data_IF_430366815813
#
_entry.id   IF_430366815813
#
_cell.length_a   1.000
_cell.length_b   1.000
_cell.length_c   1.000
_cell.angle_alpha   90.00
_cell.angle_beta   90.00
_cell.angle_gamma   90.00
#
_symmetry.space_group_name_H-M   'P 1'
#
loop_
_entity.id
_entity.type
_entity.pdbx_description
1 polymer ?
#
# COMPACT_ATOMS: atom_id res chain seq x y z
N UNK A 1 55.50 79.32 -29.55
CA UNK A 1 55.35 78.56 -31.05
C UNK A 1 55.59 77.29 -30.43
N UNK A 2 54.92 76.34 -30.40
CA UNK A 2 54.98 74.74 -30.77
C UNK A 2 53.80 73.85 -30.96
N UNK A 3 53.40 73.55 -31.78
CA UNK A 3 52.27 72.84 -31.88
C UNK A 3 52.34 71.29 -31.15
N UNK A 4 51.16 71.00 -30.42
CA UNK A 4 51.34 69.03 -30.21
C UNK A 4 50.36 68.73 -30.31
N UNK A 5 49.67 67.68 -31.01
CA UNK A 5 49.02 67.28 -31.29
C UNK A 5 48.13 66.49 -30.64
N UNK A 6 46.80 65.85 -30.56
CA UNK A 6 45.72 65.21 -29.73
C UNK A 6 46.28 64.04 -30.03
N UNK A 7 46.24 63.00 -29.01
CA UNK A 7 45.57 61.57 -28.85
C UNK A 7 44.42 61.28 -28.93
N UNK A 8 44.04 60.31 -29.70
CA UNK A 8 42.31 59.82 -29.76
C UNK A 8 42.30 58.66 -28.09
N UNK A 9 41.16 59.49 -27.57
CA UNK A 9 40.52 58.85 -26.79
C UNK A 9 40.20 57.13 -27.28
N UNK A 10 39.89 56.49 -26.66
CA UNK A 10 39.67 55.03 -27.12
C UNK A 10 38.27 54.72 -26.10
N UNK A 11 37.26 54.49 -26.64
CA UNK A 11 36.16 54.11 -25.96
C UNK A 11 35.86 53.08 -25.11
N UNK A 12 35.36 53.33 -23.50
CA UNK A 12 35.48 52.69 -22.75
C UNK A 12 34.45 51.37 -22.77
N UNK A 13 34.41 50.23 -23.33
CA UNK A 13 33.78 49.47 -23.54
C UNK A 13 33.65 48.85 -21.94
N UNK A 14 32.48 49.12 -22.11
CA UNK A 14 31.32 48.40 -20.79
C UNK A 14 31.45 46.91 -20.87
N UNK A 15 32.27 46.36 -20.35
CA UNK A 15 31.57 44.75 -20.01
C UNK A 15 30.86 44.75 -19.09
N UNK A 16 29.07 44.57 -20.01
CA UNK A 16 28.33 43.94 -19.30
C UNK A 16 28.18 42.70 -18.99
N UNK A 17 28.82 42.71 -17.41
CA UNK A 17 28.28 41.38 -17.11
C UNK A 17 27.25 40.53 -17.10
N UNK A 18 26.84 39.30 -17.61
CA UNK A 18 25.81 38.74 -18.19
C UNK A 18 25.67 37.78 -16.59
N UNK A 19 25.40 38.52 -15.96
CA UNK A 19 24.72 37.43 -14.69
C UNK A 19 23.68 36.88 -15.08
N UNK A 20 24.07 35.76 -15.28
CA UNK A 20 23.32 34.16 -15.28
C UNK A 20 22.83 34.05 -14.18
N UNK A 21 22.44 34.36 -13.50
CA UNK A 21 21.76 34.21 -11.98
C UNK A 21 21.31 32.32 -12.72
N UNK A 22 22.14 31.39 -12.29
CA UNK A 22 21.29 30.47 -12.14
C UNK A 22 19.80 30.46 -11.52
N UNK A 23 18.59 30.73 -11.75
CA UNK A 23 17.56 30.02 -11.29
C UNK A 23 17.60 28.64 -11.39
N UNK A 24 18.15 27.87 -10.07
CA UNK A 24 17.96 26.77 -9.36
C UNK A 24 16.32 26.41 -9.38
N UNK A 25 15.93 26.04 -10.55
CA UNK A 25 15.05 25.45 -10.44
C UNK A 25 14.58 24.81 -9.11
N UNK A 26 14.35 24.74 -7.80
CA UNK A 26 14.01 23.77 -6.71
C UNK A 26 12.43 23.18 -6.88
N UNK A 27 12.91 22.66 -8.11
CA UNK A 27 12.18 21.42 -8.18
C UNK A 27 12.08 20.44 -7.13
N UNK A 28 11.38 20.90 -5.94
CA UNK A 28 10.92 19.89 -4.67
C UNK A 28 10.52 18.92 -5.48
N UNK A 29 11.51 17.71 -5.34
CA UNK A 29 11.22 16.47 -5.41
C UNK A 29 9.74 15.77 -4.98
N UNK A 30 8.29 16.62 -5.15
CA UNK A 30 7.22 15.82 -4.59
C UNK A 30 7.52 14.70 -4.74
N UNK A 31 7.22 14.09 -2.92
CA UNK A 31 6.96 13.13 -2.85
C UNK A 31 5.78 12.31 -3.54
N UNK A 32 5.77 10.81 -4.28
CA UNK A 32 4.73 10.35 -3.86
C UNK A 32 3.28 10.58 -3.55
N UNK A 33 3.32 10.24 -1.91
CA UNK A 33 2.34 10.76 -1.12
C UNK A 33 1.97 12.13 -1.33
N UNK A 34 2.88 13.24 -1.51
CA UNK A 34 2.49 14.47 -1.89
C UNK A 34 2.03 14.97 -3.44
N UNK A 35 1.81 14.15 -4.37
CA UNK A 35 1.23 14.28 -5.84
C UNK A 35 -0.16 12.99 -5.45
N UNK A 36 -0.27 12.84 -4.33
CA UNK A 36 -1.52 11.39 -3.93
C UNK A 36 -2.20 12.11 -3.28
N UNK A 37 -1.97 12.97 -2.66
CA UNK A 37 -2.89 13.80 -1.48
C UNK A 37 -3.88 14.53 -1.91
N UNK A 38 -4.32 14.94 -3.18
CA UNK A 38 -5.51 15.33 -3.86
C UNK A 38 -6.37 14.23 -4.00
N UNK A 39 -5.67 13.24 -4.79
CA UNK A 39 -6.38 11.64 -4.83
C UNK A 39 -7.06 10.94 -3.49
N UNK A 40 -6.61 11.07 -2.62
CA UNK A 40 -6.64 10.47 -1.12
C UNK A 40 -7.71 11.30 -1.00
N UNK A 41 -7.94 12.92 -0.74
CA UNK A 41 -8.85 14.05 -0.70
C UNK A 41 -10.25 13.65 -1.10
N UNK A 42 -10.03 13.75 -2.15
CA UNK A 42 -11.09 13.53 -3.19
C UNK A 42 -11.97 12.07 -2.66
N UNK A 43 -11.19 10.99 -2.84
CA UNK A 43 -11.53 9.60 -2.63
C UNK A 43 -12.02 9.47 -1.07
N UNK A 44 -11.83 9.89 0.24
CA UNK A 44 -11.95 9.90 1.63
C UNK A 44 -13.31 10.97 1.64
N UNK A 45 -13.13 12.13 0.63
CA UNK A 45 -14.05 12.92 0.67
C UNK A 45 -15.68 12.59 0.03
N UNK A 46 -15.47 11.29 -0.67
CA UNK A 46 -16.67 10.52 -1.25
C UNK A 46 -16.64 11.22 -3.05
N UNK A 47 -15.86 11.64 -3.62
CA UNK A 47 -16.08 11.90 -5.09
C UNK A 47 -15.14 11.41 -5.45
N UNK A 48 -15.90 10.22 -6.34
CA UNK A 48 -14.92 8.95 -6.90
C UNK A 48 -14.62 9.82 -8.19
N UNK A 49 -15.26 10.41 -8.73
CA UNK A 49 -15.16 11.04 -10.20
C UNK A 49 -14.26 11.59 -10.19
N UNK A 50 -13.82 12.73 -9.18
CA UNK A 50 -12.62 13.75 -8.93
C UNK A 50 -11.42 12.81 -8.82
N UNK A 51 -11.66 11.79 -7.72
CA UNK A 51 -10.40 10.76 -7.36
C UNK A 51 -10.16 10.19 -8.80
N UNK A 52 -10.93 9.52 -9.92
CA UNK A 52 -10.66 8.77 -10.99
C UNK A 52 -9.61 9.84 -11.75
N UNK A 53 -10.35 10.94 -12.68
CA UNK A 53 -9.52 12.20 -13.26
C UNK A 53 -8.03 12.22 -12.47
N UNK A 54 -7.61 12.56 -10.99
CA UNK A 54 -6.40 12.54 -10.76
C UNK A 54 -5.64 11.58 -10.88
N UNK A 55 -6.86 10.42 -10.85
CA UNK A 55 -5.41 9.19 -11.05
C UNK A 55 -5.01 8.87 -11.98
N UNK A 56 -5.54 8.96 -13.27
CA UNK A 56 -5.78 9.23 -14.70
C UNK A 56 -4.54 10.04 -14.88
N UNK A 57 -4.81 11.60 -14.77
CA UNK A 57 -3.26 12.55 -15.14
C UNK A 57 -2.08 12.15 -13.86
N UNK A 58 -2.52 11.17 -13.16
CA UNK A 58 -0.92 10.95 -12.32
C UNK A 58 -0.53 9.96 -13.58
N UNK A 59 -1.29 8.86 -13.73
CA UNK A 59 -0.78 8.08 -14.64
C UNK A 59 0.46 8.25 -15.82
N UNK A 60 -0.36 9.16 -16.17
CA UNK A 60 0.26 10.24 -17.76
C UNK A 60 1.22 10.67 -17.37
N UNK A 61 1.35 11.48 -15.99
CA UNK A 61 2.67 12.44 -16.02
C UNK A 61 3.39 11.82 -15.41
N UNK A 62 3.39 10.25 -14.79
CA UNK A 62 4.24 9.81 -13.69
C UNK A 62 4.32 8.49 -14.32
N UNK A 63 5.26 8.11 -15.83
CA UNK A 63 4.94 6.24 -16.07
C UNK A 63 5.51 5.08 -14.51
N UNK A 64 6.80 5.66 -13.89
CA UNK A 64 7.03 5.28 -13.00
C UNK A 64 6.39 4.59 -11.33
N UNK A 65 5.53 5.29 -11.40
CA UNK A 65 4.41 4.92 -10.44
C UNK A 65 3.07 4.48 -10.96
N UNK A 66 2.98 4.05 -12.23
CA UNK A 66 2.07 3.72 -12.80
C UNK A 66 1.19 2.49 -12.58
N UNK A 67 2.11 1.33 -11.85
CA UNK A 67 1.65 0.41 -10.86
C UNK A 67 1.27 0.11 -9.89
N UNK A 68 1.14 1.01 -8.91
CA UNK A 68 0.80 1.70 -7.80
C UNK A 68 -0.31 2.44 -7.73
N UNK A 69 -0.44 3.96 -8.53
CA UNK A 69 -1.51 4.18 -8.77
C UNK A 69 -2.60 3.60 -10.01
N UNK A 70 -2.39 2.18 -10.49
CA UNK A 70 -3.34 1.53 -11.04
C UNK A 70 -4.08 0.23 -10.45
N UNK A 71 -2.99 0.12 -9.16
CA UNK A 71 -3.65 -0.60 -7.38
C UNK A 71 -4.62 0.61 -7.34
N UNK A 72 -4.31 1.76 -7.02
CA UNK A 72 -5.52 3.17 -6.28
C UNK A 72 -6.77 2.95 -7.34
N UNK A 73 -6.64 2.60 -8.75
CA UNK A 73 -7.77 2.75 -9.69
C UNK A 73 -8.15 1.69 -9.78
N UNK A 74 -7.98 0.62 -9.35
CA UNK A 74 -8.34 -0.88 -9.32
C UNK A 74 -9.86 -0.33 -7.76
N UNK A 75 -9.27 0.27 -6.73
CA UNK A 75 -9.96 0.40 -5.71
C UNK A 75 -10.83 1.06 -5.65
N UNK A 76 -10.92 2.24 -6.43
CA UNK A 76 -11.83 3.40 -6.97
C UNK A 76 -12.74 2.33 -7.88
N UNK A 77 -12.49 1.81 -8.72
CA UNK A 77 -13.75 1.29 -9.70
C UNK A 77 -14.22 -0.07 -9.06
N UNK A 78 -14.25 -0.34 -7.86
CA UNK A 78 -14.57 -1.23 -6.42
C UNK A 78 -15.78 -0.55 -5.83
N UNK A 79 -15.16 0.53 -5.32
CA UNK A 79 -15.60 1.79 -4.86
C UNK A 79 -16.99 1.98 -5.93
N UNK A 80 -16.82 2.24 -7.08
CA UNK A 80 -17.71 2.77 -8.07
C UNK A 80 -18.79 1.90 -8.38
N UNK A 81 -18.65 0.75 -7.96
CA UNK A 81 -19.85 -0.88 -8.37
C UNK A 81 -19.17 -1.11 -9.76
N UNK A 82 -17.74 -1.30 -10.12
CA UNK A 82 -17.39 -1.77 -11.35
C UNK A 82 -16.19 -2.80 -10.61
N UNK A 83 -16.86 -3.86 -10.15
CA UNK A 83 -16.33 -5.33 -9.80
C UNK A 83 -15.40 -5.67 -10.78
N UNK A 84 -15.86 -5.85 -12.03
CA UNK A 84 -14.97 -6.61 -13.22
C UNK A 84 -13.70 -5.96 -13.29
N UNK A 85 -14.06 -4.54 -13.75
CA UNK A 85 -12.67 -3.61 -13.58
C UNK A 85 -11.91 -3.53 -13.00
N UNK A 86 -12.16 -2.86 -11.25
CA UNK A 86 -11.41 -3.72 -10.42
C UNK A 86 -10.66 -4.83 -9.85
N UNK A 87 -11.38 -6.08 -10.45
CA UNK A 87 -10.18 -7.54 -10.33
C UNK A 87 -9.07 -7.34 -11.74
N UNK A 88 -9.51 -7.39 -12.95
CA UNK A 88 -8.70 -6.91 -13.98
C UNK A 88 -8.27 -5.94 -13.72
N UNK A 89 -7.25 -4.78 -13.18
CA UNK A 89 -6.94 -3.99 -12.85
C UNK A 89 -5.70 -4.30 -12.10
N UNK A 90 -6.53 -5.19 -10.66
CA UNK A 90 -5.93 -5.76 -8.94
C UNK A 90 -4.89 -6.91 -9.78
N UNK A 91 -5.55 -7.58 -10.73
CA UNK A 91 -5.01 -9.17 -11.09
C UNK A 91 -3.64 -8.51 -12.17
N UNK A 92 -4.04 -7.22 -12.98
CA UNK A 92 -2.46 -6.87 -13.73
C UNK A 92 -1.48 -6.57 -13.04
N UNK A 93 -1.76 -5.71 -12.09
CA UNK A 93 -0.90 -5.27 -11.11
C UNK A 93 -0.08 -6.42 -9.95
N UNK A 94 -0.77 -7.41 -9.97
CA UNK A 94 -0.66 -8.85 -9.09
C UNK A 94 1.00 -9.49 -10.14
N UNK A 95 0.61 -9.51 -10.98
CA UNK A 95 0.95 -10.58 -12.52
C UNK A 95 2.49 -9.70 -12.84
N UNK A 96 2.50 -7.70 -12.51
CA UNK A 96 3.64 -7.54 -13.07
C UNK A 96 4.50 -8.05 -11.44
N UNK A 97 3.71 -7.73 -9.96
CA UNK A 97 4.86 -8.03 -8.89
C UNK A 97 5.59 -9.31 -9.37
N UNK A 98 4.67 -10.61 -9.45
CA UNK A 98 4.83 -11.97 -9.71
C UNK A 98 6.09 -11.42 -11.10
N UNK A 99 5.94 -11.05 -11.38
CA UNK A 99 7.31 -10.75 -12.37
C UNK A 99 8.28 -10.33 -12.39
N UNK A 100 8.37 -8.84 -11.87
CA UNK A 100 9.10 -8.17 -11.23
C UNK A 100 10.13 -8.95 -9.87
N UNK A 101 9.51 -9.84 -9.51
CA UNK A 101 9.99 -10.81 -7.88
C UNK A 101 10.96 -11.85 -9.04
N UNK A 102 10.59 -12.14 -10.14
CA UNK A 102 11.22 -13.28 -11.06
C UNK A 102 12.63 -12.40 -11.49
N UNK A 103 12.63 -11.22 -11.81
CA UNK A 103 14.02 -10.53 -12.46
C UNK A 103 15.04 -10.45 -11.01
N UNK A 104 16.17 -11.71 -11.40
CA UNK A 104 17.33 -11.69 -10.85
C UNK A 104 17.68 -11.05 -9.39
N UNK A 105 18.21 -11.84 -8.91
CA UNK A 105 18.77 -11.37 -7.68
C UNK A 105 20.37 -11.04 -8.16
N UNK A 106 20.94 -10.92 -9.48
CA UNK A 106 22.09 -10.05 -9.58
C UNK A 106 22.13 -8.70 -9.85
N UNK A 107 20.90 -8.32 -10.18
CA UNK A 107 20.87 -6.95 -10.78
C UNK A 107 20.48 -6.08 -9.00
N UNK A 108 20.31 -6.86 -8.00
CA UNK A 108 20.14 -6.60 -6.60
C UNK A 108 21.17 -5.76 -6.02
N UNK A 109 22.20 -6.46 -6.26
CA UNK A 109 23.66 -5.91 -6.09
C UNK A 109 23.83 -4.51 -6.50
N UNK A 110 23.88 -4.03 -7.87
CA UNK A 110 24.26 -2.97 -8.47
C UNK A 110 22.70 -1.85 -8.04
N UNK A 111 21.49 -2.49 -7.80
CA UNK A 111 20.51 -1.81 -7.18
C UNK A 111 20.48 -1.14 -6.16
N UNK A 112 21.61 -1.88 -5.53
CA UNK A 112 22.58 -1.05 -3.86
C UNK A 112 22.70 0.09 -4.51
N UNK A 113 23.47 0.28 -5.55
CA UNK A 113 23.76 1.82 -5.70
C UNK A 113 22.97 2.88 -6.67
N UNK A 114 21.59 2.60 -6.81
CA UNK A 114 20.93 2.98 -7.85
C UNK A 114 19.90 3.76 -6.47
N UNK A 115 18.99 4.67 -7.19
CA UNK A 115 17.89 5.13 -6.27
C UNK A 115 17.23 4.25 -6.30
N UNK A 116 16.56 3.83 -5.31
CA UNK A 116 15.07 3.13 -5.48
C UNK A 116 13.70 3.40 -5.71
N UNK A 117 13.61 4.98 -6.23
CA UNK A 117 12.39 5.18 -7.41
C UNK A 117 12.83 5.25 -8.82
N UNK A 118 13.89 4.65 -9.34
CA UNK A 118 14.63 4.46 -10.72
C UNK A 118 14.18 2.64 -11.02
N UNK A 119 13.77 2.09 -9.53
CA UNK A 119 13.36 0.95 -9.75
C UNK A 119 11.70 0.42 -10.16
N UNK A 120 11.57 -0.35 -11.02
CA UNK A 120 10.20 -0.62 -11.11
C UNK A 120 8.89 -0.55 -9.53
N UNK A 121 7.66 -0.66 -9.53
CA UNK A 121 7.75 -0.37 -8.04
C UNK A 121 7.09 -2.30 -8.38
N UNK A 122 7.66 -2.80 -6.96
CA UNK A 122 7.21 -4.47 -6.76
C UNK A 122 6.61 -4.47 -5.72
N UNK A 123 5.74 -3.77 -5.03
CA UNK A 123 4.78 -3.28 -3.95
C UNK A 123 5.73 -4.04 -2.60
N UNK A 124 4.80 -3.48 -1.90
CA UNK A 124 5.02 -3.94 0.04
C UNK A 124 4.93 -5.60 0.33
N UNK A 125 5.45 -5.77 1.46
CA UNK A 125 5.03 -7.11 1.74
C UNK A 125 3.46 -7.56 1.79
N UNK A 126 2.64 -6.69 2.27
CA UNK A 126 1.49 -6.67 2.32
C UNK A 126 0.49 -6.21 1.64
N UNK A 127 0.73 -5.53 0.41
CA UNK A 127 0.23 -4.55 -0.49
C UNK A 127 0.47 -6.13 -1.45
N UNK A 128 1.52 -6.97 -1.49
CA UNK A 128 1.54 -8.47 -2.52
C UNK A 128 0.48 -9.11 -2.14
N UNK A 129 0.41 -9.09 -1.15
CA UNK A 129 -0.66 -10.86 -0.39
C UNK A 129 -2.27 -9.86 -0.71
N UNK A 130 -2.53 -8.13 -0.11
CA UNK A 130 -3.52 -7.68 0.12
C UNK A 130 -4.41 -7.64 -1.75
N UNK A 131 -3.46 -7.73 -2.91
CA UNK A 131 -3.81 -7.47 -4.41
C UNK A 131 -4.62 -8.72 -4.33
N UNK A 132 -3.89 -9.85 -3.80
CA UNK A 132 -4.80 -11.10 -4.59
C UNK A 132 -6.36 -11.12 -3.66
N UNK A 133 -6.22 -10.63 -2.30
CA UNK A 133 -7.52 -10.98 -1.14
C UNK A 133 -8.51 -9.81 -1.78
N UNK A 134 -7.97 -8.52 -2.11
CA UNK A 134 -8.78 -7.89 -2.42
C UNK A 134 -9.52 -8.10 -4.05
N UNK A 135 -8.22 -8.41 -5.08
CA UNK A 135 -9.14 -9.19 -6.31
C UNK A 135 -9.90 -10.21 -6.50
N UNK A 136 -10.04 -11.22 -5.33
CA UNK A 136 -10.73 -12.18 -4.46
C UNK A 136 -12.04 -11.67 -4.32
N UNK A 137 -11.87 -10.16 -3.63
CA UNK A 137 -13.30 -9.67 -3.01
C UNK A 137 -13.86 -9.12 -4.41
N UNK A 138 -13.45 -8.35 -5.44
CA UNK A 138 -13.87 -7.94 -6.51
C UNK A 138 -14.38 -9.18 -6.83
N UNK A 139 -13.84 -10.46 -8.15
CA UNK A 139 -14.29 -11.59 -8.39
C UNK A 139 -15.29 -11.77 -7.53
N UNK A 140 -15.86 -12.29 -6.30
CA UNK A 140 -17.39 -12.52 -5.89
C UNK A 140 -18.13 -11.08 -5.86
N UNK A 141 -17.64 -10.24 -6.13
CA UNK A 141 -18.72 -8.71 -6.34
C UNK A 141 -19.46 -8.83 -7.75
N UNK A 142 -18.33 -9.35 -8.90
CA UNK A 142 -18.58 -9.33 -10.46
C UNK A 142 -19.30 -10.52 -10.31
N UNK A 143 -19.81 -11.80 -9.38
CA UNK A 143 -20.26 -13.20 -9.79
C UNK A 143 -18.99 -14.28 -10.39
N UNK A 144 -17.98 -13.97 -10.30
CA UNK A 144 -16.80 -14.52 -11.29
C UNK A 144 -16.33 -16.14 -10.35
N UNK A 145 -15.81 -16.74 -10.92
CA UNK A 145 -15.78 -18.23 -10.06
C UNK A 145 -14.10 -18.40 -9.69
N UNK A 146 -12.83 -17.33 -9.75
CA UNK A 146 -11.62 -16.81 -9.36
C UNK A 146 -11.58 -16.88 -8.54
N UNK A 147 -12.66 -16.54 -7.08
CA UNK A 147 -12.30 -15.79 -5.91
C UNK A 147 -11.47 -16.82 -4.89
N UNK A 148 -11.78 -18.46 -5.47
CA UNK A 148 -11.05 -19.19 -4.34
C UNK A 148 -9.59 -19.79 -4.54
N UNK A 149 -9.46 -19.37 -6.16
CA UNK A 149 -7.96 -19.60 -6.28
C UNK A 149 -7.19 -18.05 -5.93
N UNK A 150 -7.83 -16.75 -6.29
CA UNK A 150 -7.32 -15.87 -5.52
C UNK A 150 -6.97 -15.91 -4.40
N UNK A 151 -8.04 -16.20 -3.77
CA UNK A 151 -7.53 -16.44 -1.63
C UNK A 151 -6.36 -17.34 -1.61
N UNK A 152 -6.43 -18.45 -2.79
CA UNK A 152 -5.37 -19.07 -1.89
C UNK A 152 -4.03 -18.29 -2.35
N UNK A 153 -3.50 -17.92 -3.61
CA UNK A 153 -2.48 -17.50 -3.89
C UNK A 153 -2.14 -16.22 -2.63
N UNK A 154 -3.23 -15.47 -2.41
CA UNK A 154 -2.79 -14.70 -1.19
C UNK A 154 -1.68 -15.43 0.35
N UNK A 155 -2.80 -16.34 -0.02
CA UNK A 155 -2.01 -17.03 1.39
C UNK A 155 -0.87 -18.11 1.35
N UNK A 156 -0.54 -18.33 0.29
CA UNK A 156 0.38 -18.80 -0.53
C UNK A 156 1.75 -17.71 -0.25
N UNK A 157 1.64 -16.90 -0.81
CA UNK A 157 2.60 -15.80 -1.51
C UNK A 157 2.67 -15.03 -0.23
N UNK A 158 1.69 -15.04 1.05
CA UNK A 158 2.37 -14.31 2.36
C UNK A 158 3.28 -15.74 3.01
N UNK A 159 2.49 -17.05 2.79
CA UNK A 159 4.14 -18.17 3.41
C UNK A 159 5.17 -17.79 2.31
N UNK A 160 5.18 -17.28 1.60
CA UNK A 160 6.47 -17.52 0.52
C UNK A 160 7.12 -16.27 0.95
N UNK A 161 6.97 -15.14 1.07
CA UNK A 161 7.51 -13.76 1.73
C UNK A 161 7.88 -14.23 3.06
N UNK A 162 7.18 -14.67 4.04
CA UNK A 162 8.20 -15.21 5.27
C UNK A 162 9.12 -16.50 5.30
N UNK A 163 8.77 -17.07 4.68
CA UNK A 163 9.94 -18.20 3.94
C UNK A 163 11.11 -17.61 3.49
N UNK A 164 11.08 -16.72 2.62
CA UNK A 164 11.77 -16.57 1.77
C UNK A 164 13.05 -15.11 2.70
N UNK A 165 13.06 -14.98 3.78
CA UNK A 165 13.08 -13.91 4.78
C UNK A 165 14.13 -14.69 5.76
N UNK A 166 14.00 -16.49 5.59
CA UNK A 166 15.11 -17.01 6.89
C UNK A 166 16.71 -16.32 6.37
N UNK A 167 17.51 -15.88 7.23
CA UNK A 167 18.98 -15.78 7.22
C UNK A 167 19.89 -17.08 7.35
N UNK A 168 21.01 -16.96 6.94
CA UNK A 168 21.72 -18.29 7.32
C UNK A 168 22.16 -18.63 8.15
N UNK A 169 21.73 -17.72 9.36
CA UNK A 169 21.94 -17.90 10.31
C UNK A 169 20.89 -18.45 11.72
N UNK A 170 19.46 -18.43 10.64
CA UNK A 170 18.36 -18.79 11.07
C UNK A 170 17.31 -17.92 11.23
N UNK A 171 17.57 -16.83 11.28
CA UNK A 171 17.14 -15.27 11.84
C UNK A 171 15.95 -15.00 10.71
N UNK A 172 15.02 -14.49 11.19
CA UNK A 172 13.66 -14.31 10.29
C UNK A 172 12.99 -13.13 10.45
N UNK A 173 13.29 -11.78 10.83
CA UNK A 173 12.68 -10.76 10.36
C UNK A 173 11.25 -10.74 10.46
N UNK A 174 10.57 -11.38 9.67
CA UNK A 174 9.45 -11.53 9.14
C UNK A 174 8.77 -12.37 9.54
N UNK A 175 9.26 -13.08 10.72
CA UNK A 175 8.63 -14.35 11.27
C UNK A 175 7.20 -14.18 12.05
N UNK A 176 7.49 -12.68 12.59
CA UNK A 176 6.45 -12.42 13.32
C UNK A 176 5.17 -11.72 12.26
N UNK A 177 5.36 -11.48 11.07
CA UNK A 177 4.27 -10.55 10.08
C UNK A 177 2.80 -11.42 10.50
N UNK A 178 1.78 -10.45 10.64
CA UNK A 178 0.33 -10.36 11.18
C UNK A 178 -0.37 -11.16 9.34
N UNK A 179 -0.66 -12.39 9.52
CA UNK A 179 -1.38 -12.83 8.30
C UNK A 179 -2.84 -12.15 8.03
N UNK A 180 -3.42 -12.38 6.03
CA UNK A 180 -4.03 -11.80 6.27
C UNK A 180 -5.08 -12.72 6.24
N UNK A 181 -5.92 -12.34 7.24
CA UNK A 181 -7.29 -13.73 7.24
C UNK A 181 -8.60 -13.57 6.87
N UNK A 182 -8.79 -12.46 5.99
CA UNK A 182 -9.81 -12.79 4.88
C UNK A 182 -9.03 -13.14 3.91
N UNK A 183 -7.82 -13.70 3.25
CA UNK A 183 -7.92 -14.89 2.75
C UNK A 183 -9.06 -16.52 2.97
N UNK A 184 -8.01 -16.80 4.36
CA UNK A 184 -9.11 -18.11 4.59
C UNK A 184 -10.40 -17.97 4.86
N UNK A 185 -10.77 -17.14 5.42
CA UNK A 185 -12.38 -16.60 5.52
C UNK A 185 -13.13 -16.61 3.85
N UNK A 186 -12.66 -16.21 3.17
CA UNK A 186 -13.01 -16.20 1.88
C UNK A 186 -13.22 -17.60 1.28
N UNK A 187 -12.04 -18.60 2.04
CA UNK A 187 -12.06 -19.81 1.03
C UNK A 187 -13.24 -20.69 2.26
N UNK A 188 -13.27 -20.55 3.22
CA UNK A 188 -14.36 -20.67 4.29
C UNK A 188 -15.94 -20.85 3.48
N UNK A 189 -16.05 -19.35 3.33
CA UNK A 189 -17.49 -18.82 2.75
C UNK A 189 -17.96 -19.63 1.10
N UNK A 190 -17.08 -19.67 0.48
CA UNK A 190 -17.13 -20.74 -0.91
C UNK A 190 -16.97 -22.19 -0.46
N UNK A 191 -16.28 -22.30 0.48
CA UNK A 191 -16.19 -24.04 0.79
C UNK A 191 -17.86 -24.66 1.76
N UNK A 192 -18.10 -23.52 2.36
CA UNK A 192 -19.31 -23.72 3.36
C UNK A 192 -20.77 -23.61 2.08
N UNK A 193 -20.57 -22.95 0.98
CA UNK A 193 -21.61 -22.86 0.37
C UNK A 193 -21.65 -23.94 -0.75
N UNK A 194 -20.78 -24.73 -0.99
CA UNK A 194 -20.67 -26.16 -1.29
C UNK A 194 -21.93 -26.98 -1.00
N UNK A 195 -22.56 -26.91 0.25
CA UNK A 195 -23.33 -27.52 1.20
C UNK A 195 -22.54 -29.45 1.05
N UNK A 196 -21.03 -29.58 0.80
CA UNK A 196 -20.46 -30.86 0.89
C UNK A 196 -19.09 -30.44 1.62
N UNK A 197 -18.44 -29.68 1.47
CA UNK A 197 -17.07 -29.27 2.05
C UNK A 197 -17.08 -28.94 3.17
N UNK A 198 -17.90 -28.64 3.93
CA UNK A 198 -18.32 -28.17 5.46
C UNK A 198 -16.77 -28.39 6.28
N UNK A 199 -15.83 -29.96 6.30
CA UNK A 199 -14.76 -29.53 7.26
C UNK A 199 -13.86 -29.14 6.61
N UNK A 200 -13.81 -28.43 5.09
CA UNK A 200 -13.03 -27.66 4.72
C UNK A 200 -13.04 -26.64 4.91
N UNK A 201 -14.13 -25.58 5.18
CA UNK A 201 -14.80 -24.52 5.71
C UNK A 201 -14.48 -24.72 7.13
N UNK A 202 -14.91 -25.85 8.36
CA UNK A 202 -14.22 -25.87 9.10
C UNK A 202 -12.89 -25.19 9.70
N UNK A 203 -11.96 -25.91 9.53
CA UNK A 203 -10.71 -25.66 9.14
C UNK A 203 -10.07 -24.42 8.71
N UNK A 204 -10.69 -23.70 7.26
CA UNK A 204 -10.42 -22.33 7.10
C UNK A 204 -11.24 -20.96 8.07
N UNK A 205 -12.31 -21.36 9.00
CA UNK A 205 -12.60 -20.80 9.63
C UNK A 205 -11.46 -20.98 10.70
N UNK A 206 -11.23 -22.46 11.42
CA UNK A 206 -10.26 -22.13 12.44
C UNK A 206 -9.12 -21.48 12.09
N UNK A 207 -8.63 -21.67 11.03
CA UNK A 207 -7.30 -20.71 10.51
C UNK A 207 -7.58 -19.37 10.73
N UNK A 208 -8.58 -18.48 10.06
CA UNK A 208 -9.21 -17.58 10.19
C UNK A 208 -9.19 -16.91 12.29
N UNK A 209 -9.33 -17.91 13.06
CA UNK A 209 -9.31 -17.89 14.26
C UNK A 209 -8.48 -17.69 15.06
N UNK A 210 -7.32 -18.39 14.52
CA UNK A 210 -5.84 -18.46 14.76
C UNK A 210 -5.23 -16.93 14.70
N UNK A 211 -5.78 -16.54 13.71
CA UNK A 211 -4.98 -15.64 12.65
C UNK A 211 -5.42 -14.52 13.18
N UNK A 212 -6.57 -14.36 13.30
CA UNK A 212 -7.57 -13.34 13.91
C UNK A 212 -8.21 -13.52 15.29
N UNK A 213 -7.65 -13.79 16.04
CA UNK A 213 -7.95 -13.69 17.46
C UNK A 213 -9.52 -13.13 17.90
N UNK A 214 -9.01 -11.31 17.75
CA UNK A 214 -10.29 -10.74 17.75
C UNK A 214 -11.70 -10.52 17.43
N UNK A 215 -11.50 -11.31 15.56
CA UNK A 215 -12.51 -10.95 15.11
C UNK A 215 -13.34 -12.39 15.41
N UNK A 216 -14.24 -12.04 16.46
CA UNK A 216 -14.80 -13.43 17.80
C UNK A 216 -16.11 -14.13 16.93
N UNK A 217 -16.66 -13.80 15.47
CA UNK A 217 -17.70 -14.49 14.85
C UNK A 217 -16.83 -15.83 14.06
N UNK A 218 -15.54 -16.01 13.80
CA UNK A 218 -15.00 -16.79 13.44
C UNK A 218 -14.98 -18.30 14.18
N UNK A 219 -15.13 -18.74 15.66
CA UNK A 219 -15.78 -19.20 16.37
C UNK A 219 -16.51 -20.13 16.03
N UNK A 220 -18.03 -19.13 15.73
CA UNK A 220 -19.01 -19.60 15.80
C UNK A 220 -19.23 -20.30 14.12
N UNK A 221 -18.51 -19.61 13.40
CA UNK A 221 -18.46 -19.80 11.77
C UNK A 221 -17.69 -21.24 11.71
N UNK A 222 -17.05 -21.82 12.74
CA UNK A 222 -16.33 -22.85 12.58
C UNK A 222 -17.58 -23.80 13.47
N UNK A 223 -18.03 -23.63 14.61
CA UNK A 223 -18.57 -24.60 15.35
C UNK A 223 -20.11 -24.93 14.17
N UNK A 224 -20.45 -23.61 13.40
CA UNK A 224 -21.40 -23.60 12.42
C UNK A 224 -21.21 -24.60 11.38
N UNK A 225 -20.05 -24.73 10.57
CA UNK A 225 -19.42 -25.59 9.57
C UNK A 225 -18.81 -26.58 10.24
N UNK A 226 -19.03 -26.91 11.01
CA UNK A 226 -18.59 -28.23 12.08
C UNK A 226 -19.89 -29.16 12.32
N UNK A 227 -20.83 -28.28 12.49
CA UNK A 227 -22.01 -29.35 12.46
C UNK A 227 -23.09 -29.17 11.20
N UNK A 228 -22.45 -29.23 9.82
CA UNK A 228 -22.52 -29.59 8.34
C UNK A 228 -23.59 -28.48 8.49
N UNK A 229 -23.66 -27.28 8.56
CA UNK A 229 -25.38 -26.07 8.75
C UNK A 229 -24.47 -24.95 7.75
N UNK A 230 -25.25 -24.40 6.69
CA UNK A 230 -24.87 -23.03 5.64
C UNK A 230 -25.83 -22.10 6.38
N UNK A 231 -27.13 -22.82 6.24
CA UNK A 231 -28.34 -21.36 6.20
C UNK A 231 -29.24 -22.05 7.33
N UNK A 232 -30.47 -21.74 7.77
CA UNK A 232 -31.65 -22.29 7.40
C UNK A 232 -32.56 -23.04 6.42
N UNK A 233 -33.93 -23.51 6.07
CA UNK A 233 -34.78 -24.15 5.16
C UNK A 233 -34.83 -22.87 4.97
N UNK A 234 -35.33 -22.44 3.80
CA UNK A 234 -35.82 -20.89 3.07
C UNK A 234 -34.77 -19.74 3.93
N UNK A 235 -33.49 -19.80 3.88
CA UNK A 235 -32.81 -18.78 3.87
C UNK A 235 -31.53 -18.83 3.14
N UNK A 236 -31.10 -17.96 3.21
CA UNK A 236 -29.85 -17.77 2.08
C UNK A 236 -28.78 -16.46 3.46
N UNK A 237 -27.66 -16.69 3.07
CA UNK A 237 -26.50 -15.78 3.73
C UNK A 237 -26.29 -14.57 3.06
N UNK A 238 -26.19 -13.47 3.27
CA UNK A 238 -25.51 -12.72 2.84
C UNK A 238 -24.09 -12.05 3.60
N UNK A 239 -23.08 -11.92 2.65
CA UNK A 239 -21.85 -11.41 3.33
C UNK A 239 -21.38 -10.59 2.82
N UNK A 240 -21.43 -9.19 4.25
CA UNK A 240 -20.96 -7.94 3.54
C UNK A 240 -19.77 -7.35 3.70
N UNK A 241 -18.73 -7.96 2.88
CA UNK A 241 -17.29 -7.00 2.73
C UNK A 241 -17.75 -5.52 3.19
N UNK A 242 -16.73 -4.49 4.34
CA UNK A 242 -16.91 -3.11 4.29
C UNK A 242 -15.49 -2.84 4.29
N UNK A 243 -14.15 -2.05 2.83
CA UNK A 243 -13.25 -1.31 3.06
C UNK A 243 -13.69 -0.50 3.89
N UNK A 244 -13.00 -0.37 5.12
CA UNK A 244 -13.01 1.00 6.13
C UNK A 244 -12.05 1.40 6.43
N UNK A 245 -12.45 3.02 6.33
CA UNK A 245 -11.28 3.99 7.28
C UNK A 245 -10.29 4.06 5.87
N UNK A 246 -9.56 4.78 6.45
CA UNK A 246 -7.91 5.49 5.71
C UNK A 246 -7.22 4.34 5.83
N UNK A 247 -6.34 3.82 5.11
CA UNK A 247 -5.34 2.90 5.14
C UNK A 247 -3.79 3.48 5.61
N UNK A 248 -2.70 3.02 5.73
CA UNK A 248 -1.66 3.26 5.58
C UNK A 248 -0.85 3.87 4.58
N UNK A 249 0.23 4.76 4.83
CA UNK A 249 0.87 5.38 4.01
C UNK A 249 2.39 5.60 4.73
N UNK A 250 3.02 5.84 3.41
CA UNK A 250 4.36 6.29 3.83
C UNK A 250 5.00 8.02 3.49
N UNK A 251 5.51 8.40 4.40
CA UNK A 251 6.11 9.87 4.71
C UNK A 251 7.83 9.56 5.07
N UNK A 252 8.26 10.48 4.65
CA UNK A 252 9.67 10.88 4.76
C UNK A 252 9.96 11.45 6.03
N UNK A 253 11.05 10.70 7.08
CA UNK A 253 11.23 10.79 8.33
C UNK A 253 12.53 11.07 8.08
N UNK A 254 13.17 12.01 8.70
CA UNK A 254 14.59 12.47 9.26
C UNK A 254 15.09 11.35 10.54
N UNK A 255 16.00 10.69 10.80
CA UNK A 255 16.52 10.14 11.79
C UNK A 255 17.78 9.51 12.18
N UNK A 256 18.39 9.73 13.22
CA UNK A 256 19.84 9.15 13.79
C UNK A 256 19.46 7.35 13.10
N UNK A 257 20.75 6.96 12.49
CA UNK A 257 20.65 5.43 12.45
C UNK A 257 21.04 5.13 13.91
N UNK A 258 20.27 3.68 14.04
CA UNK A 258 20.30 2.60 15.28
C UNK A 258 21.75 2.00 15.69
N UNK A 259 21.78 1.52 16.36
CA UNK A 259 23.03 1.17 16.69
C UNK A 259 23.23 -0.40 15.82
N UNK A 260 21.70 -1.07 15.90
CA UNK A 260 21.37 -2.28 14.91
C UNK A 260 21.30 -1.53 13.39
N UNK A 261 20.77 -0.85 13.10
CA UNK A 261 20.86 -0.36 11.64
C UNK A 261 22.68 0.35 10.89
N UNK A 262 23.31 0.34 11.92
CA UNK A 262 24.61 0.48 11.62
C UNK A 262 24.98 -0.65 11.51
N UNK A 263 25.19 -2.02 12.24
CA UNK A 263 25.52 -2.81 12.48
C UNK A 263 25.40 -3.51 10.52
N UNK A 264 24.16 -3.86 9.98
CA UNK A 264 23.54 -3.92 8.83
C UNK A 264 24.47 -3.10 7.50
N UNK A 265 24.71 -1.57 8.12
CA UNK A 265 25.36 -1.10 6.58
C UNK A 265 26.92 -1.48 6.79
N UNK A 266 27.39 -1.77 7.85
CA UNK A 266 29.11 -2.23 8.26
C UNK A 266 28.97 -3.44 7.52
N UNK A 267 28.49 -4.61 7.62
CA UNK A 267 28.43 -5.87 6.62
C UNK A 267 28.38 -5.34 5.52
N UNK A 268 26.85 -5.00 4.75
CA UNK A 268 26.89 -4.36 3.51
C UNK A 268 28.26 -3.74 2.78
N UNK A 269 29.03 -2.82 3.88
CA UNK A 269 30.09 -2.48 3.12
C UNK A 269 31.28 -3.36 3.51
N UNK A 270 31.39 -3.90 4.14
CA UNK A 270 32.70 -4.83 4.60
C UNK A 270 32.67 -6.39 3.52
N UNK A 271 31.19 -6.72 2.99
CA UNK A 271 30.49 -7.72 1.65
C UNK A 271 31.38 -7.02 0.42
N UNK A 272 31.19 -6.00 -0.12
CA UNK A 272 31.20 -4.92 -1.26
C UNK A 272 32.49 -4.46 -1.44
N UNK A 273 32.98 -3.84 -0.41
CA UNK A 273 34.02 -2.41 -0.52
C UNK A 273 35.36 -3.26 0.16
N UNK A 274 35.13 -4.03 1.22
CA UNK A 274 36.17 -4.01 2.35
C UNK A 274 36.57 -2.22 3.07
N UNK A 275 35.52 -1.85 3.10
CA UNK A 275 35.72 -0.62 3.75
C UNK A 275 34.74 -0.67 5.24
N UNK A 276 34.88 0.20 6.06
CA UNK A 276 34.31 0.42 7.34
C UNK A 276 33.24 1.39 7.42
N UNK A 277 32.79 2.03 8.10
CA UNK A 277 31.36 3.08 8.44
C UNK A 277 32.63 4.06 8.97
N UNK A 278 32.26 5.57 8.23
CA UNK A 278 32.74 6.46 8.83
C UNK A 278 32.46 6.61 10.03
N UNK A 279 33.04 7.80 11.17
CA UNK A 279 33.24 7.78 12.58
C UNK A 279 31.59 8.14 13.12
N UNK A 280 31.14 9.13 12.40
CA UNK A 280 30.37 9.99 12.20
C UNK A 280 29.07 9.75 11.00
N UNK A 281 27.87 9.71 11.34
CA UNK A 281 26.52 9.09 11.03
C UNK A 281 25.49 10.35 10.69
N UNK A 282 25.41 11.46 10.03
CA UNK A 282 24.20 12.46 10.00
C UNK A 282 23.11 12.28 9.91
N UNK A 283 22.45 12.55 10.33
CA UNK A 283 20.36 11.81 9.78
C UNK A 283 20.71 12.04 8.67
N UNK A 284 19.80 10.62 8.47
CA UNK A 284 18.94 10.49 7.26
C UNK A 284 18.10 10.27 6.43
N UNK A 285 17.28 10.31 5.64
CA UNK A 285 16.13 10.49 5.16
C UNK A 285 15.85 9.10 4.57
N UNK A 286 14.52 8.26 5.52
CA UNK A 286 13.94 7.23 5.17
C UNK A 286 12.53 7.54 5.34
N UNK A 287 11.57 5.87 4.65
CA UNK A 287 10.47 6.20 4.24
C UNK A 287 10.15 5.55 5.71
N UNK A 288 8.81 6.03 6.17
CA UNK A 288 8.40 5.01 7.45
C UNK A 288 6.69 5.14 7.05
N UNK A 289 6.18 3.86 7.20
CA UNK A 289 4.49 3.65 7.36
C UNK A 289 3.89 4.58 8.61
N UNK A 290 2.72 5.24 8.30
CA UNK A 290 2.13 6.14 9.43
C UNK A 290 0.86 5.21 9.07
N UNK A 291 -0.26 5.83 9.93
CA UNK A 291 -1.69 5.85 10.05
C UNK A 291 -2.41 6.54 10.43
N UNK A 292 -3.15 7.19 9.63
CA UNK A 292 -4.35 8.00 10.33
C UNK A 292 -5.84 6.77 9.67
N UNK A 293 -6.62 6.29 10.40
CA UNK A 293 -7.35 5.80 9.81
C UNK A 293 -8.75 6.33 9.71
N UNK A 294 -9.14 7.75 9.76
CA UNK A 294 -10.16 8.71 9.32
C UNK A 294 -11.35 8.29 10.54
N UNK A 295 -12.30 8.73 10.40
CA UNK A 295 -13.38 8.75 11.20
C UNK A 295 -14.74 7.35 11.40
N UNK A 296 -14.68 6.64 9.73
CA UNK A 296 -15.24 5.68 9.79
C UNK A 296 -14.73 4.44 10.82
N UNK A 297 -14.81 3.63 11.53
CA UNK A 297 -14.62 2.56 12.15
C UNK A 297 -15.60 1.25 11.89
N UNK A 298 -16.32 1.62 11.74
CA UNK A 298 -17.56 -0.29 11.15
C UNK A 298 -18.41 0.20 10.26
N UNK A 299 -19.57 -0.62 9.66
CA UNK A 299 -20.52 -0.18 8.94
C UNK A 299 -21.79 -0.77 10.07
N UNK A 300 -22.57 -0.43 10.37
CA UNK A 300 -23.65 -0.42 10.63
C UNK A 300 -24.87 -0.78 10.01
N UNK A 301 -25.81 -1.91 10.02
CA UNK A 301 -26.69 -2.23 9.34
C UNK A 301 -28.03 -2.83 9.80
N UNK A 302 -28.87 -2.46 9.30
CA UNK A 302 -30.14 -1.98 9.81
C UNK A 302 -31.15 -2.98 8.25
N UNK A 303 -32.25 -3.52 8.75
CA UNK A 303 -32.86 -4.32 7.58
C UNK A 303 -34.61 -3.75 8.17
N UNK A 304 -35.43 -3.71 7.32
CA UNK A 304 -36.85 -2.99 7.12
C UNK A 304 -37.49 -4.00 7.84
N UNK A 305 -38.20 -4.48 8.77
CA UNK A 305 -38.90 -5.31 9.38
C UNK A 305 -40.29 -4.51 9.84
N UNK A 306 -41.29 -4.75 9.21
CA UNK A 306 -42.67 -4.33 10.06
C UNK A 306 -43.06 -3.27 9.04
N UNK A 307 -42.09 -2.27 8.73
CA UNK A 307 -42.37 -0.62 8.12
C UNK A 307 -41.61 0.31 9.45
N UNK A 308 -40.75 -0.94 9.69
CA UNK A 308 -39.54 -0.22 10.35
C UNK A 308 -38.15 -0.21 10.70
N UNK A 309 -37.16 0.16 10.85
CA UNK A 309 -35.75 -0.31 10.60
C UNK A 309 -35.28 -1.19 11.86
N UNK A 310 -34.53 -2.06 11.67
CA UNK A 310 -34.14 -2.61 12.95
C UNK A 310 -32.92 -2.90 12.46
N UNK A 311 -31.99 -2.89 14.05
CA UNK A 311 -30.67 -2.83 13.70
C UNK A 311 -30.45 -4.51 13.19
N UNK A 312 -29.49 -4.75 11.94
CA UNK A 312 -29.56 -6.27 11.82
C UNK A 312 -27.88 -6.68 12.21
N UNK A 313 -27.01 -6.19 12.51
CA UNK A 313 -25.56 -6.22 12.66
C UNK A 313 -24.83 -4.93 12.25
N UNK A 314 -23.46 -5.11 12.81
CA UNK A 314 -22.47 -4.53 12.61
C UNK A 314 -21.15 -4.97 12.02
N UNK A 315 -20.14 -4.85 10.81
CA UNK A 315 -19.15 -5.28 10.34
C UNK A 315 -18.15 -5.49 11.54
N UNK A 316 -17.42 -6.47 11.64
CA UNK A 316 -16.38 -6.74 12.71
C UNK A 316 -14.72 -6.74 11.63
N UNK A 317 -13.82 -6.49 12.40
CA UNK A 317 -12.67 -6.64 11.64
C UNK A 317 -12.14 -7.42 11.34
N UNK A 318 -11.50 -7.94 9.82
CA UNK A 318 -10.84 -9.36 9.90
C UNK A 318 -9.55 -9.26 9.52
N UNK A 319 -9.18 -8.42 8.59
CA UNK A 319 -8.03 -8.08 8.39
C UNK A 319 -8.21 -6.45 9.11
N UNK A 320 -6.44 -6.04 9.91
CA UNK A 320 -6.06 -4.51 10.02
C UNK A 320 -4.86 -4.46 9.65
N UNK A 321 -5.61 -3.90 8.45
CA UNK A 321 -4.33 -3.33 7.24
C UNK A 321 -3.61 -2.25 7.88
N UNK A 322 -3.95 -1.30 8.65
CA UNK A 322 -2.89 -0.31 9.17
C UNK A 322 -1.95 -0.99 10.05
N UNK A 323 -2.59 -1.53 11.15
CA UNK A 323 -1.41 -2.65 12.11
C UNK A 323 -0.68 -3.42 11.39
N UNK A 324 -0.99 -4.02 10.70
CA UNK A 324 -0.11 -4.89 9.93
C UNK A 324 1.16 -4.25 8.88
N UNK A 325 0.70 -3.15 8.15
CA UNK A 325 1.34 -2.00 7.73
C UNK A 325 2.75 -1.49 8.24
N UNK A 326 2.09 -1.04 9.98
CA UNK A 326 2.68 -0.61 10.88
C UNK A 326 3.71 -1.94 11.37
N UNK A 327 2.95 -3.34 11.61
CA UNK A 327 4.09 -4.23 12.34
C UNK A 327 5.37 -4.51 11.65
N UNK A 328 4.91 -4.49 9.86
CA UNK A 328 5.97 -4.56 8.91
C UNK A 328 7.26 -3.95 9.00
N UNK A 329 6.57 -2.78 8.62
CA UNK A 329 7.64 -1.90 8.72
C UNK A 329 8.66 -1.51 9.48
N UNK A 330 7.99 -1.76 11.02
CA UNK A 330 8.92 -2.16 12.04
C UNK A 330 9.86 -3.22 12.49
N UNK A 331 9.17 -4.52 11.99
CA UNK A 331 10.19 -6.28 11.80
C UNK A 331 11.65 -5.64 10.41
N UNK A 332 11.35 -4.51 9.20
CA UNK A 332 12.11 -4.45 8.17
C UNK A 332 13.20 -3.51 8.62
N UNK A 333 12.68 -2.34 9.45
CA UNK A 333 13.13 -1.03 9.75
C UNK A 333 14.98 -0.91 9.51
N UNK A 334 15.25 -1.47 10.63
CA UNK A 334 16.75 -1.09 10.88
C UNK A 334 17.34 -1.87 9.73
N UNK A 335 16.88 -3.03 9.22
CA UNK A 335 17.23 -3.53 7.47
C UNK A 335 17.46 -2.54 6.80
N UNK A 336 16.14 -1.36 6.31
CA UNK A 336 16.15 -0.26 5.34
C UNK A 336 17.02 0.80 5.83
N UNK A 337 16.98 0.93 6.99
CA UNK A 337 17.87 2.00 7.36
C UNK A 337 19.39 2.00 6.97
N UNK A 338 19.93 0.59 7.19
CA UNK A 338 20.62 -0.09 7.40
C UNK A 338 21.50 -0.10 5.59
N UNK A 339 20.94 -0.52 4.87
CA UNK A 339 20.57 -0.17 3.25
C UNK A 339 20.65 1.03 2.98
N UNK A 340 20.15 2.32 3.42
CA UNK A 340 20.19 3.53 3.09
C UNK A 340 21.86 4.45 3.52
N UNK A 341 22.29 3.55 4.99
CA UNK A 341 23.14 4.09 5.18
C UNK A 341 24.54 3.67 3.88
N UNK A 342 24.05 2.43 3.38
CA UNK A 342 25.20 1.75 3.03
C UNK A 342 25.29 2.59 1.58
N UNK A 343 24.45 3.09 1.50
CA UNK A 343 24.62 3.53 0.17
C UNK A 343 25.00 4.80 0.23
N UNK A 344 24.68 5.78 0.93
CA UNK A 344 25.45 7.16 1.01
C UNK A 344 26.57 6.91 1.28
N UNK A 345 27.22 5.65 2.70
CA UNK A 345 28.32 5.57 2.32
C UNK A 345 29.69 5.15 0.80
N UNK A 346 28.46 4.00 0.10
CA UNK A 346 29.31 3.84 -1.07
C UNK A 346 29.44 5.22 -1.76
N UNK A 347 28.16 6.08 -1.91
CA UNK A 347 28.00 7.50 -3.30
C UNK A 347 29.05 8.01 -2.98
N UNK A 348 29.46 8.43 -1.64
CA UNK A 348 30.23 9.20 -1.05
C UNK A 348 31.98 8.67 -1.30
N UNK A 349 32.02 7.70 -1.03
CA UNK A 349 33.50 6.52 -1.82
C UNK A 349 33.38 6.91 -3.28
N UNK A 350 32.65 6.57 -3.90
CA UNK A 350 32.45 6.86 -5.62
C UNK A 350 33.28 8.22 -5.40
N UNK A 351 32.38 9.32 -5.32
CA UNK A 351 33.00 10.43 -5.32
C UNK A 351 34.03 10.99 -5.01
N UNK A 352 34.29 10.50 -3.68
CA UNK A 352 36.51 10.53 -3.52
C UNK A 352 36.96 9.64 -4.30
N UNK A 353 37.10 8.51 -4.52
CA UNK A 353 37.54 8.36 -5.78
C UNK A 353 37.87 8.65 -6.84
N UNK A 354 36.73 9.05 -7.28
CA UNK A 354 36.86 9.60 -8.52
C UNK A 354 37.77 11.22 -8.48
N UNK A 355 37.21 12.01 -7.42
CA UNK A 355 38.52 12.98 -7.06
C UNK A 355 39.48 12.98 -6.97
N UNK A 356 40.37 11.85 -6.29
CA UNK A 356 41.98 11.00 -6.53
C UNK A 356 42.49 10.65 -7.65
N UNK A 357 41.54 10.19 -8.49
CA UNK A 357 41.95 9.57 -9.80
C UNK A 357 42.16 11.06 -11.36
N UNK A 358 41.71 11.56 -10.86
CA UNK A 358 41.52 12.47 -11.54
C UNK A 358 42.57 13.80 -11.17
N UNK A 359 42.91 13.79 -10.09
CA UNK A 359 44.77 14.24 -9.93
C UNK A 359 43.84 16.09 -9.10
N UNK A 360 42.15 16.15 -8.42
CA UNK A 360 41.96 17.33 -8.51
C UNK A 360 42.71 17.65 -6.83
N UNK A 361 43.87 18.98 -7.00
CA UNK A 361 43.76 19.60 -5.58
C UNK A 361 43.07 19.70 -4.59
N UNK A 362 43.04 19.47 -3.43
CA UNK A 362 41.73 19.01 -2.65
C UNK A 362 41.19 20.48 -2.10
N UNK A 363 41.69 21.69 -2.69
CA UNK A 363 41.17 23.26 -2.19
C UNK A 363 41.48 24.07 -3.27
N UNK A 364 40.73 23.10 -4.92
CA UNK A 364 40.80 24.42 -6.23
C UNK A 364 39.32 24.59 -6.44
N UNK A 365 39.16 24.94 -7.29
CA UNK A 365 37.50 25.54 -7.66
C UNK A 365 37.00 24.50 -8.41
N UNK A 366 37.56 23.25 -8.96
CA UNK A 366 37.23 22.66 -9.38
C UNK A 366 36.59 21.23 -8.34
N UNK A 367 37.47 21.27 -7.20
CA UNK A 367 36.97 20.49 -6.10
C UNK A 367 35.81 21.13 -5.50
N UNK A 368 35.67 22.22 -4.91
CA UNK A 368 34.32 23.15 -4.77
C UNK A 368 33.14 23.04 -5.46
N UNK A 369 33.32 22.24 -6.58
CA UNK A 369 32.26 22.03 -7.87
C UNK A 369 31.80 20.63 -7.34
N UNK A 370 33.09 19.70 -7.40
CA UNK A 370 32.59 18.50 -7.15
C UNK A 370 31.92 18.55 -5.26
N UNK A 371 32.32 18.96 -4.84
CA UNK A 371 31.54 19.13 -3.50
C UNK A 371 30.35 19.64 -3.46
N UNK A 372 30.06 20.80 -4.25
CA UNK A 372 28.45 21.57 -4.38
C UNK A 372 27.91 20.27 -5.06
N UNK A 373 28.47 19.53 -5.88
CA UNK A 373 27.54 18.37 -6.96
C UNK A 373 27.11 17.25 -5.80
N UNK A 374 28.27 16.74 -4.99
CA UNK A 374 27.62 15.95 -4.24
C UNK A 374 26.84 16.59 -3.37
N UNK A 375 27.10 17.84 -2.55
CA UNK A 375 25.53 17.97 -1.78
C UNK A 375 24.23 17.86 -2.14
N UNK A 376 24.26 18.44 -3.49
CA UNK A 376 23.33 18.29 -4.48
C UNK A 376 22.54 16.95 -4.62
N UNK A 377 23.44 16.24 -5.19
CA UNK A 377 23.23 14.37 -5.24
C UNK A 377 22.55 14.35 -3.75
N UNK A 378 23.28 14.57 -2.95
CA UNK A 378 22.85 13.99 -1.45
C UNK A 378 21.17 14.90 -1.01
N UNK A 379 21.27 15.97 -1.59
CA UNK A 379 20.06 16.48 -1.51
C UNK A 379 18.66 16.15 -2.26
N UNK A 380 19.51 15.30 -3.60
CA UNK A 380 18.68 14.79 -4.44
C UNK A 380 18.02 13.22 -4.42
N UNK A 381 18.82 13.13 -2.87
CA UNK A 381 18.44 11.89 -2.40
C UNK A 381 16.83 11.83 -2.10
N UNK A 382 16.15 11.08 -2.39
CA UNK A 382 14.53 11.27 -1.39
C UNK A 382 14.30 9.67 -1.34
N UNK A 383 13.91 9.55 -0.32
CA UNK A 383 13.27 8.17 0.24
C UNK A 383 12.13 7.55 -0.65
N UNK A 384 12.06 6.48 -1.02
CA UNK A 384 11.04 5.97 -1.00
C UNK A 384 10.15 5.82 -1.02
N UNK A 385 8.39 6.47 -1.36
CA UNK A 385 7.49 6.89 -0.32
C UNK A 385 6.19 6.25 -1.39
N UNK A 386 6.28 5.63 -2.16
CA UNK A 386 5.42 4.83 -3.00
C UNK A 386 5.24 3.93 -1.97
N UNK A 387 3.68 3.82 -2.22
CA UNK A 387 2.62 3.03 -1.32
C UNK A 387 1.10 2.69 -1.84
N UNK A 388 0.59 1.78 -1.63
CA UNK A 388 -1.02 1.66 -2.28
C UNK A 388 -1.59 2.76 -0.92
N UNK A 389 -1.96 3.67 -1.90
CA UNK A 389 -2.60 4.98 -1.33
C UNK A 389 -4.04 4.91 -0.63
N UNK A 390 -4.92 4.15 -1.36
CA UNK A 390 -6.52 4.24 -1.57
C UNK A 390 -6.70 3.07 -0.20
N UNK A 391 -5.93 2.11 -0.21
CA UNK A 391 -5.90 0.40 0.92
C UNK A 391 -7.15 1.47 2.13
N UNK A 392 -7.57 0.43 2.43
CA UNK A 392 -8.59 1.22 4.11
C UNK A 392 -7.86 0.83 5.19
N UNK A 393 -8.23 1.23 6.10
CA UNK A 393 -7.49 1.12 7.50
C UNK A 393 -8.06 -0.83 7.90
N UNK A 394 -9.28 -0.67 7.74
CA UNK A 394 -9.30 -2.35 7.69
C UNK A 394 -10.17 -3.06 6.42
N UNK A 395 -10.36 -4.07 6.76
CA UNK A 395 -11.35 -5.10 5.91
C UNK A 395 -12.24 -5.81 7.18
N UNK A 396 -13.39 -5.54 6.87
CA UNK A 396 -14.88 -5.83 8.01
C UNK A 396 -15.55 -6.82 7.43
N UNK A 397 -16.24 -7.93 8.05
CA UNK A 397 -17.47 -8.53 7.68
C UNK A 397 -18.32 -9.13 8.52
N UNK A 398 -19.71 -9.33 7.75
CA UNK A 398 -20.47 -9.74 8.11
C UNK A 398 -21.50 -10.62 7.78
N UNK A 399 -21.52 -11.63 8.44
CA UNK A 399 -22.47 -12.60 7.98
C UNK A 399 -23.98 -12.36 8.36
N UNK A 400 -25.25 -12.28 7.27
CA UNK A 400 -26.68 -12.34 7.79
C UNK A 400 -27.00 -13.22 6.91
N UNK A 401 -27.86 -13.87 7.67
CA UNK A 401 -28.73 -15.18 7.80
C UNK A 401 -30.26 -14.39 7.37
N UNK A 402 -30.61 -14.25 6.18
CA UNK A 402 -32.08 -13.75 5.66
C UNK A 402 -32.70 -15.00 5.00
N UNK A 403 -34.30 -14.45 5.19
CA UNK A 403 -35.46 -15.21 4.19
C UNK A 403 -35.20 -15.66 2.70
N UNK A 404 -35.07 -16.44 1.90
CA UNK A 404 -35.59 -15.84 0.55
C UNK A 404 -36.22 -14.40 -0.18
N UNK A 405 -35.92 -13.80 -0.60
CA UNK A 405 -36.17 -13.20 -1.26
C UNK A 405 -35.43 -11.47 -1.57
N UNK A 406 -35.92 -10.66 -2.16
CA UNK A 406 -35.10 -9.11 -2.10
C UNK A 406 -35.54 -8.30 -0.74
N UNK A 407 -34.30 -8.31 -0.05
CA UNK A 407 -34.29 -7.39 0.87
C UNK A 407 -33.58 -5.82 0.83
N UNK A 408 -33.79 -4.91 1.13
CA UNK A 408 -33.29 -3.56 1.83
C UNK A 408 -32.55 -3.52 2.71
N UNK A 409 -31.24 -3.19 2.68
CA UNK A 409 -29.97 -2.78 3.87
C UNK A 409 -30.35 -1.57 3.52
N UNK A 410 -30.38 -0.93 4.99
CA UNK A 410 -29.97 -0.17 5.28
C UNK A 410 -28.10 0.10 6.12
N UNK A 411 -27.25 0.85 5.33
CA UNK A 411 -25.85 1.01 5.64
C UNK A 411 -25.52 2.37 6.16
N UNK A 412 -24.91 2.10 7.44
CA UNK A 412 -24.29 3.43 7.98
C UNK A 412 -22.88 3.63 8.34
N UNK A 413 -22.10 4.22 7.79
CA UNK A 413 -20.68 3.92 8.29
C UNK A 413 -20.80 4.49 9.88
N UNK A 414 -20.22 4.16 10.56
CA UNK A 414 -20.28 4.53 12.40
C UNK A 414 -19.07 4.65 12.28
N UNK A 415 -18.98 5.91 13.92
CA UNK A 415 -17.37 6.18 14.29
C UNK A 415 -17.22 4.81 15.67
N UNK A 416 -15.99 5.02 16.03
CA UNK A 416 -15.64 4.15 17.41
C UNK A 416 -16.58 4.30 18.55
N UNK A 417 -17.35 5.55 18.99
CA UNK A 417 -18.42 5.59 19.57
C UNK A 417 -19.82 4.72 19.14
N UNK A 418 -19.89 4.56 18.07
CA UNK A 418 -21.06 3.88 17.07
C UNK A 418 -22.05 5.02 16.56
N UNK A 419 -21.40 6.39 16.47
CA UNK A 419 -22.10 7.45 16.07
C UNK A 419 -21.69 7.38 14.68
N UNK A 420 -23.24 8.22 14.02
CA UNK A 420 -23.29 7.85 12.05
C UNK A 420 -22.20 8.54 11.90
N UNK A 421 -21.51 8.59 10.73
CA UNK A 421 -20.53 8.93 9.82
C UNK A 421 -21.34 9.46 8.32
N UNK A 422 -21.89 10.36 8.38
CA UNK A 422 -22.41 10.46 6.86
C UNK A 422 -23.74 10.37 7.00
N UNK A 423 -24.51 10.16 5.94
CA UNK A 423 -25.98 9.45 5.42
C UNK A 423 -26.17 8.13 5.38
N UNK A 424 -27.10 7.38 5.89
CA UNK A 424 -27.69 5.98 5.56
C UNK A 424 -27.99 5.80 4.14
N UNK A 425 -27.21 4.64 3.57
CA UNK A 425 -27.52 4.64 2.43
C UNK A 425 -28.37 3.05 2.23
N UNK A 426 -29.35 3.10 1.51
CA UNK A 426 -30.15 1.60 1.08
C UNK A 426 -29.50 1.14 -0.01
N UNK A 427 -29.42 -0.38 0.40
CA UNK A 427 -28.59 -1.52 -0.99
C UNK A 427 -29.64 -2.64 -0.80
N UNK A 428 -30.17 -2.70 -2.17
CA UNK A 428 -30.97 -3.64 -1.92
C UNK A 428 -29.71 -5.03 -2.51
N UNK A 429 -30.39 -6.50 -2.19
CA UNK A 429 -29.94 -7.87 -2.39
C UNK A 429 -30.73 -8.69 -2.44
N UNK A 430 -30.64 -9.84 -3.43
CA UNK A 430 -31.69 -10.78 -3.50
C UNK A 430 -30.76 -11.75 -3.06
N UNK A 431 -31.50 -12.89 -2.46
CA UNK A 431 -31.43 -14.24 -1.19
C UNK A 431 -31.81 -15.17 -1.74
N UNK A 432 -31.41 -16.12 -2.28
CA UNK A 432 -31.83 -17.45 -2.46
C UNK A 432 -31.49 -18.56 -1.61
N UNK A 433 -32.15 -19.54 -1.33
CA UNK A 433 -32.04 -20.50 -0.85
C UNK A 433 -30.84 -21.42 -0.61
N UNK A 434 -30.45 -21.54 0.42
CA UNK A 434 -29.18 -21.95 0.74
C UNK A 434 -27.71 -21.36 -0.12
N UNK A 435 -27.79 -20.52 -0.52
CA UNK A 435 -27.27 -19.87 -1.35
C UNK A 435 -26.33 -18.73 -0.88
N UNK A 436 -25.35 -17.55 -1.21
CA UNK A 436 -24.76 -16.69 -0.56
C UNK A 436 -25.24 -15.20 -1.55
N UNK A 437 -25.15 -14.54 -0.89
CA UNK A 437 -25.40 -13.33 -1.40
C UNK A 437 -23.68 -12.40 -1.30
N UNK A 438 -23.18 -11.69 -2.15
CA UNK A 438 -22.01 -10.62 -1.78
C UNK A 438 -22.51 -9.48 -2.05
N UNK A 439 -22.10 -8.73 -0.85
CA UNK A 439 -22.46 -7.09 -1.28
C UNK A 439 -20.81 -6.11 -0.47
N UNK A 440 -20.31 -5.94 -1.40
CA UNK A 440 -18.96 -5.11 -1.10
C UNK A 440 -19.23 -3.31 -0.90
N UNK A 441 -18.87 -2.61 0.13
CA UNK A 441 -19.27 -1.17 0.35
C UNK A 441 -17.31 -0.60 0.88
N UNK A 442 -17.46 0.57 0.77
CA UNK A 442 -16.45 1.23 1.13
C UNK A 442 -16.97 2.40 2.31
N UNK A 443 -16.50 2.28 3.35
CA UNK A 443 -17.06 3.34 4.62
C UNK A 443 -15.98 4.59 4.44
N UNK A 444 -16.12 5.95 4.41
CA UNK A 444 -15.37 6.48 4.36
C UNK A 444 -15.74 7.81 5.57
N UNK A 445 -15.35 8.99 5.82
CA UNK A 445 -15.37 10.18 6.60
C UNK A 445 -16.67 10.50 5.79
N UNK A 446 -16.52 10.44 4.40
CA UNK A 446 -18.16 11.29 4.05
C UNK A 446 -19.01 10.33 4.16
N UNK A 447 -18.78 8.66 4.67
CA UNK A 447 -20.15 7.79 4.83
C UNK A 447 -19.71 6.47 3.81
N UNK A 448 -21.07 6.24 3.83
CA UNK A 448 -20.84 4.99 2.33
C UNK A 448 -20.59 5.53 0.97
N UNK A 449 -19.66 4.94 0.66
CA UNK A 449 -19.22 5.58 -0.84
C UNK A 449 -19.56 4.28 -2.02
N UNK A 450 -20.32 4.11 -2.71
CA UNK A 450 -20.42 2.87 -3.92
C UNK A 450 -21.15 1.75 -3.58
N UNK A 451 -20.51 0.76 -3.91
CA UNK A 451 -20.66 -1.05 -3.87
C UNK A 451 -21.93 -1.79 -4.66
N UNK A 452 -20.86 -2.90 -4.93
CA UNK A 452 -21.26 -3.97 -5.62
C UNK A 452 -21.78 -4.93 -4.99
N UNK A 453 -22.89 -5.79 -4.99
CA UNK A 453 -23.68 -6.47 -5.13
C UNK A 453 -23.63 -7.61 -6.62
N UNK A 454 -23.59 -8.89 -5.65
CA UNK A 454 -23.88 -10.49 -6.92
C UNK A 454 -24.34 -11.91 -5.76
N UNK A 455 -25.23 -12.52 -6.40
CA UNK A 455 -25.89 -13.23 -5.95
C UNK A 455 -24.51 -14.88 -6.39
N UNK A 456 -24.25 -15.58 -5.77
CA UNK A 456 -23.55 -16.88 -5.48
C UNK A 456 -24.11 -17.18 -7.36
N UNK A 457 -24.08 -18.41 -8.16
CA UNK A 457 -24.46 -18.97 -9.02
C UNK A 457 -24.51 -20.17 -9.16
#
# INVERSE_FOLDING_TARGET
MTFFPDAPRLPFMRRAGLIVAPCLLLAGCTTHLARLEPVRTAYFGGDIAAAERLVDEAIDSHAADADVLTLDKGLLALADGRPDEARRLLVTVRDRFDHLEQESPAEDAWSMLTDDRQRAYAGEDHERVLVRALAAVADLAAGGDDAEALALQAAEKQGEIVAAAVADDGTNPKSGYRPVALAPYLRGILREATHRDYDDAARHYATVASWEPAYAPARDDVVRAGGGVHSAPGHGVVHLVALVGHGPCKVVVEEVPSSAALLVADQILSATLAQSLPPTIAPIRVPRVVAAPGRARAVAVGRAADGAWVTAGRTATITDVSRMALEQDAAVHDLAVGRAVARRALKKATVFGVKEGIGLDRFGPAALLFDVAGVAWEAAESADTRCWGLLPDSVQVLRLELPVGDHTLALCAVDEAGRAVGSSVARSVSVEDGRNSYLVVTAVDAGIIGGAAAVDR
#
